data_IF_574998270353
#
_entry.id   IF_574998270353
#
_cell.length_a   1.000
_cell.length_b   1.000
_cell.length_c   1.000
_cell.angle_alpha   90.00
_cell.angle_beta   90.00
_cell.angle_gamma   90.00
#
_symmetry.space_group_name_H-M   'P 1'
#
loop_
_entity.id
_entity.type
_entity.pdbx_description
1 polymer ?
#
# COMPACT_ATOMS: atom_id res chain seq x y z
N UNK A 1 -7.33 24.19 26.47
CA UNK A 1 -6.90 24.45 24.95
C UNK A 1 -5.30 23.58 25.03
N UNK A 2 -5.96 22.45 24.25
CA UNK A 2 -4.63 21.76 23.66
C UNK A 2 -3.23 22.72 23.18
N UNK A 3 -2.27 22.53 23.26
CA UNK A 3 -1.05 23.33 22.63
C UNK A 3 -0.65 22.89 21.08
N UNK A 4 -0.67 23.45 20.50
CA UNK A 4 -0.20 23.31 19.04
C UNK A 4 1.15 22.95 19.16
N UNK A 5 1.56 21.71 18.92
CA UNK A 5 2.92 21.21 18.58
C UNK A 5 3.30 22.40 17.40
N UNK A 6 4.27 23.01 17.61
CA UNK A 6 5.11 23.90 16.51
C UNK A 6 5.88 23.00 15.60
N UNK A 7 5.40 22.58 14.15
CA UNK A 7 6.13 21.95 13.20
C UNK A 7 7.84 22.28 13.21
N UNK A 8 8.26 21.75 13.48
CA UNK A 8 9.94 21.87 13.30
C UNK A 8 10.33 22.23 11.97
N UNK A 9 10.88 23.09 11.33
CA UNK A 9 10.82 23.30 9.87
C UNK A 9 12.68 22.40 9.82
N UNK A 10 12.55 21.54 10.28
CA UNK A 10 13.72 20.39 10.05
C UNK A 10 13.21 19.55 8.50
N UNK A 11 13.80 20.66 7.78
CA UNK A 11 14.21 20.24 6.25
C UNK A 11 14.62 18.36 6.82
N UNK A 12 13.49 17.28 5.62
CA UNK A 12 13.61 15.86 5.87
C UNK A 12 14.72 15.67 5.23
N UNK A 13 16.25 15.66 5.61
CA UNK A 13 17.25 15.06 4.60
C UNK A 13 17.75 14.10 4.74
N UNK A 14 16.75 13.50 3.97
CA UNK A 14 16.66 11.75 3.24
C UNK A 14 15.78 11.14 2.61
N UNK A 15 15.12 9.82 2.22
CA UNK A 15 14.37 9.55 1.42
C UNK A 15 12.77 10.04 2.63
N UNK A 16 11.85 10.26 1.89
CA UNK A 16 10.60 10.37 2.64
C UNK A 16 10.31 8.87 3.50
N UNK A 17 10.25 9.11 4.93
CA UNK A 17 9.15 7.92 5.29
C UNK A 17 8.17 8.09 6.01
N UNK A 18 7.27 7.11 5.98
CA UNK A 18 5.85 6.91 6.23
C UNK A 18 5.92 7.37 7.66
N UNK A 19 6.71 6.63 8.68
CA UNK A 19 6.82 7.04 9.90
C UNK A 19 7.12 8.53 10.52
N UNK A 20 8.12 9.34 9.22
CA UNK A 20 8.24 10.91 9.55
C UNK A 20 7.13 11.62 9.68
N UNK A 21 6.94 11.01 7.55
CA UNK A 21 5.24 12.10 7.88
C UNK A 21 4.58 11.69 8.88
N UNK A 22 4.36 10.83 9.45
CA UNK A 22 3.21 10.66 10.42
C UNK A 22 3.64 11.44 11.78
N UNK A 23 4.57 11.19 12.17
CA UNK A 23 5.11 12.50 13.37
C UNK A 23 4.99 14.06 13.18
N UNK A 24 5.04 14.23 11.89
CA UNK A 24 4.51 15.51 11.36
C UNK A 24 3.03 16.13 12.19
N UNK A 25 2.05 14.75 12.10
CA UNK A 25 0.71 15.37 12.36
C UNK A 25 0.22 15.89 11.22
N UNK A 26 0.49 16.40 10.30
CA UNK A 26 -0.03 16.85 8.89
C UNK A 26 -0.49 16.16 7.80
N UNK A 27 -1.45 16.16 6.94
CA UNK A 27 -2.22 15.33 6.00
C UNK A 27 -1.14 14.97 5.04
N UNK A 28 -1.81 13.77 4.61
CA UNK A 28 -0.92 13.00 3.72
C UNK A 28 -1.38 12.04 2.77
N UNK A 29 -1.33 11.81 1.81
CA UNK A 29 -1.48 11.16 0.42
C UNK A 29 -1.08 9.85 0.55
N UNK A 30 -2.41 8.66 0.42
CA UNK A 30 -2.17 7.62 -0.10
C UNK A 30 -2.16 7.09 -1.71
N UNK A 31 -1.31 6.34 -1.90
CA UNK A 31 -0.94 5.89 -3.16
C UNK A 31 -2.48 4.74 -3.85
N UNK A 32 -3.00 4.79 -4.23
CA UNK A 32 -4.37 4.06 -3.96
C UNK A 32 -3.85 2.83 -5.23
N UNK A 33 -4.21 1.91 -5.77
CA UNK A 33 -4.01 0.71 -6.65
C UNK A 33 -5.11 -0.07 -7.71
N UNK A 34 -5.96 0.16 -7.30
CA UNK A 34 -7.05 0.15 -8.02
C UNK A 34 -6.82 -0.12 -9.62
N UNK A 35 -7.35 -0.89 -10.43
CA UNK A 35 -7.22 -0.73 -12.09
C UNK A 35 -5.77 -0.86 -12.70
N UNK A 36 -4.83 -1.14 -11.82
CA UNK A 36 -3.38 -1.16 -12.70
C UNK A 36 -3.44 -1.98 -13.19
N UNK A 37 -3.65 -3.38 -12.72
CA UNK A 37 -3.39 -4.79 -13.32
C UNK A 37 -1.91 -5.05 -13.24
N UNK A 38 -1.54 -5.63 -14.54
CA UNK A 38 -0.15 -6.10 -14.39
C UNK A 38 1.36 -4.96 -14.13
N UNK A 39 0.39 -3.76 -14.70
CA UNK A 39 1.35 -2.27 -14.07
C UNK A 39 2.02 -2.11 -12.72
N UNK A 40 1.24 -3.09 -11.93
CA UNK A 40 1.03 -2.55 -10.30
C UNK A 40 2.23 -2.56 -9.76
N UNK A 41 3.02 -3.07 -10.15
CA UNK A 41 4.15 -3.40 -9.91
C UNK A 41 5.21 -1.94 -10.39
N UNK A 42 5.28 -2.00 -11.40
CA UNK A 42 6.16 -0.89 -11.91
C UNK A 42 5.35 0.77 -11.70
N UNK A 43 4.29 0.77 -11.34
CA UNK A 43 3.21 2.03 -10.56
C UNK A 43 3.65 2.44 -9.50
N UNK A 44 4.28 1.22 -8.55
CA UNK A 44 4.32 0.92 -7.22
C UNK A 44 6.08 1.35 -6.91
N UNK A 45 6.41 0.96 -7.22
CA UNK A 45 7.87 1.70 -8.09
C UNK A 45 8.12 2.69 -8.44
N UNK A 46 7.45 3.15 -9.35
CA UNK A 46 7.46 4.83 -10.05
C UNK A 46 7.21 5.81 -8.68
N UNK A 47 6.03 5.29 -7.71
CA UNK A 47 5.34 6.06 -6.86
C UNK A 47 6.17 6.29 -6.01
N UNK A 48 7.13 5.50 -5.21
CA UNK A 48 7.87 5.43 -4.53
C UNK A 48 9.13 6.35 -4.71
N UNK A 49 9.51 5.94 -5.84
CA UNK A 49 10.70 6.56 -6.22
C UNK A 49 10.12 8.61 -6.43
N UNK A 50 9.03 8.68 -6.77
CA UNK A 50 8.71 10.35 -6.59
C UNK A 50 7.90 10.61 -4.70
N UNK A 51 8.43 9.65 -3.87
CA UNK A 51 8.42 9.92 -2.35
C UNK A 51 6.92 9.61 -1.82
N UNK A 52 6.23 8.97 -2.93
CA UNK A 52 4.88 7.90 -1.71
C UNK A 52 5.28 7.01 -0.74
N UNK A 53 5.11 7.41 0.63
CA UNK A 53 5.16 5.87 1.51
C UNK A 53 4.03 5.51 2.15
N UNK A 54 3.12 5.79 1.66
CA UNK A 54 1.79 5.27 1.86
C UNK A 54 1.09 4.74 0.77
N UNK A 55 0.88 3.59 0.85
CA UNK A 55 -0.06 2.90 -0.01
C UNK A 55 -1.18 1.98 0.04
N UNK A 56 -2.15 1.98 -0.91
CA UNK A 56 -3.74 1.13 -0.41
C UNK A 56 -3.71 0.41 -1.89
N UNK A 57 -3.90 -1.23 -1.56
CA UNK A 57 -4.77 -1.92 -2.27
C UNK A 57 -5.73 -2.59 -1.47
N UNK A 58 -6.45 -3.85 -1.90
CA UNK A 58 -7.63 -4.91 -1.48
C UNK A 58 -7.41 -6.00 -1.99
N UNK A 59 -7.62 -6.96 -1.05
CA UNK A 59 -7.72 -8.66 -1.68
C UNK A 59 -9.03 -8.86 -2.27
N UNK A 60 -9.22 -7.63 -3.63
CA UNK A 60 -10.18 -7.96 -4.77
C UNK A 60 -9.35 -8.43 -6.25
N UNK A 61 -8.76 -9.51 -6.84
CA UNK A 61 -8.06 -9.77 -7.78
C UNK A 61 -8.48 -9.00 -9.07
N UNK A 62 -9.75 -8.85 -9.31
CA UNK A 62 -10.54 -8.89 -10.48
C UNK A 62 -9.88 -6.81 -10.79
N UNK A 63 -9.22 -6.30 -9.47
CA UNK A 63 -9.14 -4.99 -9.67
C UNK A 63 -7.90 -4.66 -8.62
N UNK A 64 -7.35 -4.96 -8.02
CA UNK A 64 -6.18 -5.31 -7.25
C UNK A 64 -5.28 -6.53 -7.30
N UNK A 65 -3.49 -6.34 -7.45
CA UNK A 65 -2.87 -7.03 -7.40
C UNK A 65 -2.02 -6.89 -5.91
N UNK A 66 -2.48 -7.45 -4.85
CA UNK A 66 -1.52 -7.31 -3.87
C UNK A 66 -0.16 -7.45 -3.99
N UNK A 67 0.32 -8.76 -5.12
CA UNK A 67 1.59 -9.30 -5.11
C UNK A 67 2.26 -8.00 -5.65
N UNK A 68 1.94 -7.66 -6.59
CA UNK A 68 2.48 -6.54 -7.48
C UNK A 68 2.75 -5.02 -6.41
N UNK A 69 1.96 -5.07 -5.56
CA UNK A 69 2.59 -3.89 -4.59
C UNK A 69 3.46 -4.09 -3.93
N UNK A 70 3.45 -5.47 -3.24
CA UNK A 70 4.39 -6.12 -2.62
C UNK A 70 6.15 -6.25 -3.36
N UNK A 71 5.82 -6.42 -4.84
CA UNK A 71 7.15 -6.24 -5.53
C UNK A 71 7.70 -5.55 -5.76
N UNK A 72 6.92 -4.49 -6.30
CA UNK A 72 7.45 -3.04 -6.44
C UNK A 72 7.72 -2.09 -5.29
N UNK A 73 7.18 -2.65 -4.32
CA UNK A 73 7.78 -1.73 -2.69
C UNK A 73 9.43 -2.44 -2.82
N UNK A 74 9.38 -3.32 -2.72
CA UNK A 74 10.55 -4.42 -2.09
C UNK A 74 11.45 -3.86 -3.22
N UNK A 75 11.51 -4.04 -4.28
CA UNK A 75 12.66 -3.18 -5.41
C UNK A 75 12.73 -1.89 -5.49
N UNK A 76 11.78 -1.30 -5.32
CA UNK A 76 12.16 0.58 -4.77
C UNK A 76 12.92 0.44 -3.47
N UNK A 77 12.24 -0.08 -2.72
CA UNK A 77 12.99 0.21 -1.31
C UNK A 77 14.87 -0.46 -0.90
N UNK A 78 15.08 -1.18 -1.77
CA UNK A 78 16.00 -1.88 -1.91
C UNK A 78 17.26 -0.83 -2.23
N UNK A 79 16.69 0.01 -3.42
CA UNK A 79 17.48 1.09 -4.15
C UNK A 79 17.79 2.35 -3.49
N UNK A 80 16.25 2.64 -2.82
CA UNK A 80 16.57 3.81 -1.80
C UNK A 80 16.65 4.18 -0.75
N UNK A 81 17.10 2.54 -0.01
CA UNK A 81 17.03 2.15 1.14
C UNK A 81 16.41 2.85 2.05
N UNK A 82 15.45 2.41 2.12
CA UNK A 82 14.02 2.03 2.52
C UNK A 82 14.00 0.77 3.66
N UNK A 83 13.72 0.75 4.73
CA UNK A 83 13.02 -0.41 5.33
C UNK A 83 11.53 -0.64 5.49
N UNK A 84 11.21 -1.90 5.78
CA UNK A 84 9.79 -1.52 6.02
C UNK A 84 9.18 -1.03 7.05
N UNK A 85 9.64 -0.42 7.55
CA UNK A 85 9.08 0.84 8.88
C UNK A 85 8.54 1.94 8.24
N UNK A 86 9.26 2.11 7.09
CA UNK A 86 9.50 3.34 6.25
C UNK A 86 8.29 3.27 5.44
N UNK A 87 7.74 2.50 5.46
CA UNK A 87 6.59 1.75 3.96
C UNK A 87 4.76 1.69 5.29
N UNK A 88 4.02 2.74 4.51
CA UNK A 88 3.03 2.24 5.80
C UNK A 88 1.65 1.87 3.93
N UNK A 89 0.92 0.45 4.56
CA UNK A 89 0.76 -0.37 3.56
C UNK A 89 -0.96 -1.02 4.25
N UNK A 90 -1.88 -0.20 3.61
CA UNK A 90 -3.53 -0.43 3.99
C UNK A 90 -3.85 -1.42 3.08
N UNK A 91 -4.30 -2.34 3.32
CA UNK A 91 -5.32 -3.48 2.70
C UNK A 91 -6.43 -3.47 2.92
N UNK A 92 -7.62 -4.13 1.76
CA UNK A 92 -8.89 -3.72 2.46
C UNK A 92 -9.75 -5.25 2.19
N UNK A 93 -10.38 -5.83 3.38
CA UNK A 93 -11.40 -7.08 3.36
C UNK A 93 -12.63 -6.91 1.92
N UNK A 94 -12.06 -7.93 1.23
CA UNK A 94 -13.57 -8.23 0.12
C UNK A 94 -14.34 -9.36 0.34
N UNK A 95 -15.88 -9.09 0.63
CA UNK A 95 -16.73 -10.39 0.93
C UNK A 95 -16.93 -11.17 -0.27
N UNK A 96 -17.25 -12.39 0.61
CA UNK A 96 -17.11 -13.48 -1.28
C UNK A 96 -18.17 -12.87 -2.33
N UNK A 97 -19.12 -12.50 -1.95
CA UNK A 97 -20.11 -11.81 -3.18
C UNK A 97 -19.13 -10.51 -4.06
N UNK A 98 -18.42 -10.05 -3.05
CA UNK A 98 -17.32 -8.89 -4.45
C UNK A 98 -16.27 -9.72 -4.72
N UNK A 99 -15.97 -10.58 -4.64
CA UNK A 99 -15.02 -11.45 -5.15
C UNK A 99 -15.31 -12.63 -6.50
N UNK A 100 -14.25 -12.27 -7.67
CA UNK A 100 -14.55 -13.16 -9.15
C UNK A 100 -13.83 -14.31 -8.34
N UNK A 101 -14.98 -15.34 -8.69
CA UNK A 101 -15.08 -16.80 -8.12
C UNK A 101 -14.07 -17.39 -9.20
N UNK A 102 -13.76 -17.17 -10.53
CA UNK A 102 -12.03 -17.52 -10.86
C UNK A 102 -11.04 -17.19 -10.57
N UNK A 103 -10.70 -15.90 -9.75
CA UNK A 103 -9.70 -15.68 -9.63
C UNK A 103 -9.61 -15.25 -7.95
N UNK A 104 -10.13 -15.87 -6.84
CA UNK A 104 -10.01 -15.43 -5.27
C UNK A 104 -8.83 -15.87 -4.31
N UNK A 105 -8.22 -15.26 -3.93
CA UNK A 105 -6.95 -15.41 -3.62
C UNK A 105 -6.95 -16.76 -2.46
N UNK A 106 -7.76 -17.40 -1.91
CA UNK A 106 -8.63 -18.73 -1.14
C UNK A 106 -9.94 -19.31 -1.49
N UNK A 107 -9.91 -20.12 -2.24
CA UNK A 107 -11.13 -21.36 -1.64
C UNK A 107 -10.05 -23.07 -1.93
N UNK A 108 -9.18 -23.24 -0.66
CA UNK A 108 -9.05 -24.61 -0.96
C UNK A 108 -10.12 -25.78 0.00
N UNK A 109 -11.21 -25.75 -0.63
CA UNK A 109 -12.00 -27.00 -0.32
C UNK A 109 -13.09 -26.65 0.66
N UNK A 110 -14.27 -25.95 0.07
CA UNK A 110 -15.31 -25.68 0.61
C UNK A 110 -16.52 -26.54 -0.47
N UNK A 111 -16.47 -27.71 -0.75
CA UNK A 111 -17.71 -28.36 -1.18
C UNK A 111 -18.90 -28.10 -0.20
N UNK A 112 -19.97 -27.00 -0.36
CA UNK A 112 -20.75 -26.48 0.05
C UNK A 112 -22.19 -27.45 -0.87
N UNK A 113 -21.57 -28.93 -0.51
CA UNK A 113 -22.81 -30.07 -0.32
C UNK A 113 -24.30 -29.09 0.16
N UNK A 114 -24.83 -28.26 -0.43
CA UNK A 114 -26.30 -28.50 0.33
C UNK A 114 -27.25 -29.62 -0.08
N UNK A 115 -27.20 -29.83 1.49
CA UNK A 115 -28.14 -30.91 1.61
C UNK A 115 -29.58 -30.02 1.65
#
# INVERSE_FOLDING_TARGET
MPKSAMASDGAIVGPLSAEDMLATGQPYILYGTAWKKDDTADLVYEAMHVGFCFVNTACQPRHYDEAGVGYGWKTAAGEIGLKRKDFFLQTKFTALEGQDWNNMPRMLHVRTTRH
#
